data_IF_615569261487
#
_entry.id   IF_615569261487
#
_cell.length_a   1.000
_cell.length_b   1.000
_cell.length_c   1.000
_cell.angle_alpha   90.00
_cell.angle_beta   90.00
_cell.angle_gamma   90.00
#
_symmetry.space_group_name_H-M   'P 1'
#
loop_
_entity.id
_entity.type
_entity.pdbx_description
1 polymer ?
#
# COMPACT_ATOMS: atom_id res chain seq x y z
N UNK A 1 -5.24 8.69 -7.13
CA UNK A 1 -4.24 7.39 -6.90
C UNK A 1 -4.73 6.11 -6.63
N UNK A 2 -4.53 5.63 -6.64
CA UNK A 2 -4.91 3.94 -6.42
C UNK A 2 -4.62 3.38 -4.67
N UNK A 3 -5.05 2.90 -3.92
CA UNK A 3 -4.72 2.15 -3.17
C UNK A 3 -5.53 1.31 -2.71
N UNK A 4 -4.86 -0.06 -2.54
CA UNK A 4 -5.08 -1.87 -2.53
C UNK A 4 -4.68 -1.64 -1.19
N UNK A 5 -5.74 -2.14 0.05
CA UNK A 5 -5.43 -2.74 0.96
C UNK A 5 -5.59 -4.36 1.26
N UNK A 6 -5.04 -5.23 1.86
CA UNK A 6 -5.24 -6.71 2.02
C UNK A 6 -4.38 -7.54 3.63
N UNK A 7 -5.45 -7.29 4.44
CA UNK A 7 -4.79 -7.92 5.35
C UNK A 7 -5.52 -9.77 5.41
N UNK A 8 -5.39 -10.00 6.79
CA UNK A 8 -5.52 -11.50 7.01
C UNK A 8 -7.40 -11.36 7.70
N UNK A 9 -7.61 -12.24 7.37
CA UNK A 9 -9.62 -12.07 7.29
C UNK A 9 -9.76 -11.59 9.39
N UNK A 10 -8.71 -12.15 9.96
CA UNK A 10 -8.55 -11.91 11.33
C UNK A 10 -8.60 -10.14 11.45
N UNK A 11 -7.84 -9.69 10.66
CA UNK A 11 -7.83 -8.26 10.98
C UNK A 11 -8.67 -7.61 9.80
N UNK A 12 -9.90 -8.10 9.35
CA UNK A 12 -10.70 -7.24 8.02
C UNK A 12 -11.06 -6.18 8.85
N UNK A 13 -11.18 -5.95 10.57
CA UNK A 13 -11.63 -4.44 10.94
C UNK A 13 -11.00 -3.59 10.78
N UNK A 14 -9.66 -3.93 10.69
CA UNK A 14 -8.62 -3.03 10.93
C UNK A 14 -8.53 -1.96 9.27
N UNK A 15 -8.45 -3.42 8.48
CA UNK A 15 -8.35 -3.03 6.95
C UNK A 15 -9.48 -2.17 6.55
N UNK A 16 -11.02 -2.28 7.36
CA UNK A 16 -11.96 -1.60 6.63
C UNK A 16 -11.82 0.01 7.37
N UNK A 17 -11.67 0.37 8.92
CA UNK A 17 -11.30 1.21 9.17
C UNK A 17 -10.05 2.38 8.70
N UNK A 18 -9.09 1.49 8.26
CA UNK A 18 -8.09 1.75 7.56
C UNK A 18 -8.61 2.54 5.99
N UNK A 19 -9.26 1.46 5.30
CA UNK A 19 -9.99 2.22 4.22
C UNK A 19 -10.64 3.43 4.42
N UNK A 20 -11.64 3.47 5.57
CA UNK A 20 -12.52 4.80 5.60
C UNK A 20 -11.55 5.55 6.07
N UNK A 21 -10.77 5.54 6.80
CA UNK A 21 -9.97 6.53 6.92
C UNK A 21 -9.32 7.27 5.61
N UNK A 22 -8.59 6.50 5.14
CA UNK A 22 -8.15 6.69 4.00
C UNK A 22 -8.48 7.60 2.56
N UNK A 23 -10.28 6.54 2.71
CA UNK A 23 -10.98 7.49 1.86
C UNK A 23 -11.49 8.98 2.12
N UNK A 24 -11.28 8.85 3.57
CA UNK A 24 -12.19 10.18 4.18
C UNK A 24 -11.50 11.93 4.47
N UNK A 25 -9.69 10.72 4.58
CA UNK A 25 -8.61 12.13 4.26
C UNK A 25 -7.99 12.31 2.98
N UNK A 26 -8.42 11.32 1.86
CA UNK A 26 -8.24 11.68 0.85
C UNK A 26 -9.42 11.23 -0.21
N UNK A 27 -10.19 12.24 -0.66
CA UNK A 27 -11.37 11.36 -1.37
C UNK A 27 -10.63 11.80 -3.17
N UNK A 28 -9.28 11.67 -3.34
CA UNK A 28 -8.64 11.98 -4.87
C UNK A 28 -8.48 10.26 -4.87
N UNK A 29 -8.35 9.90 -3.82
CA UNK A 29 -7.58 8.62 -3.85
C UNK A 29 -8.52 7.29 -3.52
N UNK A 30 -8.50 6.47 -4.82
CA UNK A 30 -9.57 5.44 -4.40
C UNK A 30 -8.52 3.98 -4.08
N UNK A 31 -9.40 4.10 -2.77
CA UNK A 31 -9.12 3.15 -1.70
C UNK A 31 -10.16 2.02 -1.56
N UNK A 32 -9.40 0.75 -2.26
CA UNK A 32 -10.28 -0.18 -2.07
C UNK A 32 -9.54 -1.42 -1.17
N UNK A 33 -10.21 -2.43 -0.19
CA UNK A 33 -9.69 -3.35 0.84
C UNK A 33 -10.42 -4.77 0.20
N UNK A 34 -9.46 -5.86 0.36
CA UNK A 34 -9.34 -6.98 -0.38
C UNK A 34 -9.11 -8.01 0.65
N UNK A 35 -9.08 -9.54 0.68
CA UNK A 35 -8.35 -10.54 1.16
C UNK A 35 -7.01 -10.71 0.93
N UNK A 36 -6.55 -11.27 1.94
CA UNK A 36 -5.24 -11.76 1.80
C UNK A 36 -4.79 -13.06 0.33
N UNK A 37 -5.86 -13.48 0.83
CA UNK A 37 -6.09 -14.91 -0.73
C UNK A 37 -5.92 -14.75 -1.57
N UNK A 38 -6.79 -13.45 -2.24
CA UNK A 38 -6.86 -12.69 -3.44
C UNK A 38 -5.99 -11.32 -3.85
N UNK A 39 -5.49 -11.15 -2.54
CA UNK A 39 -4.25 -9.52 -3.54
C UNK A 39 -3.79 -9.50 -4.47
N UNK A 40 -3.19 -10.60 -5.32
CA UNK A 40 -2.55 -10.74 -6.24
C UNK A 40 -3.55 -10.74 -7.63
N UNK A 41 -4.64 -11.35 -7.51
CA UNK A 41 -6.04 -11.11 -8.58
C UNK A 41 -6.26 -9.87 -8.42
N UNK A 42 -6.38 -9.56 -7.66
CA UNK A 42 -6.77 -8.04 -7.14
C UNK A 42 -5.90 -6.89 -7.86
N UNK A 43 -4.49 -7.36 -7.13
CA UNK A 43 -3.51 -6.16 -8.11
C UNK A 43 -3.29 -6.17 -9.76
N UNK A 44 -3.81 -7.26 -9.86
CA UNK A 44 -3.81 -7.46 -11.37
C UNK A 44 -5.08 -6.82 -11.96
N UNK A 45 -6.18 -6.66 -11.25
CA UNK A 45 -7.31 -6.29 -11.55
C UNK A 45 -7.80 -5.01 -11.54
N UNK A 46 -7.05 -4.44 -10.12
CA UNK A 46 -7.46 -3.38 -10.03
C UNK A 46 -6.34 -2.43 -10.22
N UNK A 47 -5.31 -2.62 -10.59
CA UNK A 47 -3.78 -2.19 -11.26
C UNK A 47 -3.35 -0.99 -9.94
N UNK A 48 -3.81 -1.28 -8.61
CA UNK A 48 -3.02 -0.39 -7.76
C UNK A 48 -1.74 0.32 -7.68
N UNK A 49 -1.67 2.08 -7.12
CA UNK A 49 -0.76 2.44 -7.29
C UNK A 49 0.33 2.08 -5.96
N UNK A 50 -0.34 1.83 -4.55
CA UNK A 50 0.44 1.50 -3.62
C UNK A 50 -0.35 0.11 -2.92
N UNK A 51 -0.01 -0.58 -2.07
CA UNK A 51 -0.97 -1.95 -1.84
C UNK A 51 0.04 -1.90 -0.09
N UNK A 52 -0.96 -1.95 0.78
CA UNK A 52 -0.72 -1.94 1.88
C UNK A 52 -1.18 -3.70 2.13
N UNK A 53 -0.51 -4.16 2.82
CA UNK A 53 -0.58 -6.03 3.04
C UNK A 53 0.27 -6.29 4.39
N UNK A 54 -0.64 -7.01 5.05
CA UNK A 54 0.37 -7.88 6.16
C UNK A 54 1.50 -8.83 5.92
N UNK A 55 1.46 -9.16 4.63
CA UNK A 55 2.77 -9.89 4.34
C UNK A 55 3.78 -9.40 3.44
N UNK A 56 4.75 -9.69 3.26
CA UNK A 56 5.85 -9.02 2.64
C UNK A 56 5.22 -9.80 1.25
N UNK A 57 5.92 -8.30 -0.07
CA UNK A 57 5.67 -8.64 -1.08
C UNK A 57 6.02 -10.16 -1.83
N UNK A 58 5.53 -11.28 -1.69
CA UNK A 58 5.87 -12.56 -2.70
C UNK A 58 5.72 -12.84 -3.58
N UNK A 59 4.95 -11.89 -4.46
CA UNK A 59 4.60 -11.56 -5.99
C UNK A 59 5.70 -10.66 -6.57
N UNK A 60 5.92 -10.90 -7.54
CA UNK A 60 6.77 -9.71 -8.78
C UNK A 60 5.73 -9.02 -9.06
N UNK A 61 5.35 -7.53 -8.33
CA UNK A 61 4.45 -6.52 -8.44
C UNK A 61 4.42 -5.69 -9.36
N UNK A 62 5.16 -6.47 -10.47
CA UNK A 62 5.85 -5.49 -11.94
C UNK A 62 6.99 -4.10 -11.95
N UNK A 63 7.36 -4.46 -10.59
CA UNK A 63 8.25 -3.12 -10.30
C UNK A 63 7.66 -1.77 -10.02
N UNK A 64 6.11 -1.70 -10.98
CA UNK A 64 5.79 -0.26 -10.69
C UNK A 64 4.66 -0.56 -9.65
N UNK A 65 4.33 -0.97 -8.40
CA UNK A 65 3.50 -0.83 -7.60
C UNK A 65 4.76 -0.59 -6.15
N UNK A 66 3.95 0.34 -5.61
CA UNK A 66 4.49 0.64 -4.31
C UNK A 66 3.80 -0.60 -3.16
N UNK A 67 4.75 -1.31 -2.64
CA UNK A 67 4.41 -2.14 -1.52
C UNK A 67 4.75 -1.25 -0.08
N UNK A 68 3.41 -1.70 0.87
CA UNK A 68 3.86 -1.48 2.46
C UNK A 68 3.24 -2.69 3.18
N UNK A 69 4.09 -3.36 3.44
CA UNK A 69 3.78 -4.07 4.86
C UNK A 69 3.80 -3.80 6.16
N UNK A 70 2.39 -3.43 6.37
CA UNK A 70 2.00 -3.19 7.51
C UNK A 70 1.54 -4.20 8.88
N UNK A 71 2.48 -4.25 9.18
CA UNK A 71 2.49 -5.41 10.57
C UNK A 71 1.29 -5.23 11.44
N UNK A 72 0.03 -6.07 11.63
CA UNK A 72 -0.98 -5.66 12.72
C UNK A 72 -0.46 -5.61 13.67
N UNK A 73 0.72 -6.22 14.01
CA UNK A 73 1.36 -6.43 15.92
C UNK A 73 1.98 -4.45 15.58
N UNK A 74 1.91 -3.53 16.86
CA UNK A 74 2.22 -2.21 17.01
C UNK A 74 4.19 -2.65 17.42
N UNK A 75 4.62 -3.81 17.71
CA UNK A 75 5.71 -3.86 17.95
C UNK A 75 6.99 -4.73 17.10
N UNK A 76 5.81 -5.20 15.95
CA UNK A 76 6.74 -5.55 14.67
C UNK A 76 7.00 -4.58 13.58
N UNK A 77 8.60 -4.60 13.13
CA UNK A 77 8.70 -3.42 12.06
C UNK A 77 7.64 -3.87 10.85
N UNK A 78 7.65 -2.94 10.18
CA UNK A 78 7.04 -2.50 8.82
C UNK A 78 7.83 -2.69 7.75
N UNK A 79 7.97 -3.25 6.65
CA UNK A 79 8.45 -3.08 5.57
C UNK A 79 7.77 -2.43 4.31
N UNK A 80 8.69 -0.90 3.71
CA UNK A 80 8.23 -0.42 2.69
C UNK A 80 8.71 -0.50 1.92
N UNK A 81 8.27 -1.22 0.22
CA UNK A 81 8.86 -1.13 -1.17
C UNK A 81 8.25 -0.17 -2.04
N UNK A 82 9.35 1.07 -2.61
CA UNK A 82 8.81 2.07 -3.33
C UNK A 82 10.18 1.84 -4.47
N UNK A 83 9.10 1.46 -5.66
CA UNK A 83 10.17 1.76 -7.00
C UNK A 83 11.54 0.49 -6.87
N UNK A 84 11.44 -0.39 -6.67
CA UNK A 84 12.55 -1.36 -5.95
C UNK A 84 13.09 -1.51 -5.03
N UNK A 85 13.23 -0.09 -4.52
CA UNK A 85 13.62 0.08 -3.01
C UNK A 85 13.18 -0.45 -1.45
N UNK A 86 13.75 -0.70 -1.06
CA UNK A 86 13.11 -1.43 0.47
C UNK A 86 13.55 -0.80 1.63
N UNK A 87 12.77 -0.17 2.19
CA UNK A 87 13.26 0.30 3.56
C UNK A 87 11.97 -0.22 4.53
N UNK A 88 13.24 -1.18 5.77
CA UNK A 88 12.54 -1.48 6.77
C UNK A 88 12.47 0.24 8.03
N UNK A 89 11.05 0.25 8.79
CA UNK A 89 10.22 1.03 9.00
C UNK A 89 9.77 0.35 10.57
N UNK A 90 9.99 1.15 11.54
CA UNK A 90 8.72 0.63 12.63
C UNK A 90 7.49 1.10 12.23
N UNK A 91 6.61 0.61 12.85
CA UNK A 91 5.36 0.23 12.52
C UNK A 91 4.91 1.88 12.26
N UNK A 92 4.07 2.21 11.26
CA UNK A 92 3.93 3.85 11.38
C UNK A 92 2.52 4.17 12.08
N UNK A 93 2.92 5.37 12.32
CA UNK A 93 1.27 5.93 12.83
C UNK A 93 0.63 6.33 11.66
N UNK A 94 -0.85 6.40 11.45
CA UNK A 94 -1.90 6.66 10.90
C UNK A 94 -0.92 8.03 9.75
N UNK A 95 -0.58 8.99 10.56
CA UNK A 95 0.24 10.90 10.24
C UNK A 95 1.27 10.08 9.22
N UNK A 96 2.24 9.12 9.55
CA UNK A 96 3.74 8.30 8.73
C UNK A 96 2.92 7.65 7.68
N UNK A 97 2.15 6.78 7.69
CA UNK A 97 1.31 6.52 6.59
C UNK A 97 0.78 7.69 5.69
N UNK A 98 0.39 8.49 6.10
CA UNK A 98 -0.78 9.58 5.37
C UNK A 98 0.69 10.38 4.65
N UNK A 99 2.33 10.02 5.40
CA UNK A 99 3.27 11.14 4.37
C UNK A 99 3.59 10.43 3.85
N UNK A 100 3.83 9.19 3.67
CA UNK A 100 4.22 8.15 2.85
C UNK A 100 3.38 7.82 1.43
N UNK A 101 2.00 7.86 1.63
CA UNK A 101 1.18 8.25 0.41
C UNK A 101 1.39 9.60 -0.41
N UNK A 102 1.77 10.49 0.50
CA UNK A 102 2.05 11.69 -0.34
C UNK A 102 3.85 11.27 -0.92
N UNK A 103 4.77 10.66 -0.36
CA UNK A 103 5.76 10.33 -0.95
C UNK A 103 5.77 9.84 -2.15
N UNK A 104 4.64 8.48 -1.80
CA UNK A 104 3.97 8.04 -3.37
C UNK A 104 3.32 8.46 -4.17
N UNK A 105 2.39 9.19 -4.03
CA UNK A 105 2.32 10.54 -5.16
C UNK A 105 2.94 10.92 -5.24
N UNK A 106 4.17 11.50 -5.02
CA UNK A 106 4.96 12.63 -5.74
C UNK A 106 6.00 12.09 -6.58
N UNK A 107 5.96 10.63 -6.26
CA UNK A 107 6.91 9.75 -7.02
C UNK A 107 6.32 9.70 -8.16
N UNK A 108 4.91 9.16 -8.14
CA UNK A 108 4.02 8.72 -9.38
C UNK A 108 4.03 9.90 -10.51
N UNK A 109 3.74 10.90 -9.70
CA UNK A 109 4.02 12.01 -10.29
C UNK A 109 4.89 12.53 -11.33
N UNK A 110 6.36 12.21 -10.57
CA UNK A 110 8.01 12.05 -11.26
C UNK A 110 8.09 11.26 -12.23
N UNK A 111 7.38 9.63 -12.03
CA UNK A 111 7.27 8.92 -12.75
C UNK A 111 6.95 8.89 -14.02
N UNK A 112 5.91 9.48 -13.89
CA UNK A 112 4.84 9.75 -15.16
C UNK A 112 5.61 10.62 -15.74
N UNK A 113 6.84 11.42 -15.57
CA UNK A 113 7.90 11.98 -17.37
C UNK A 113 8.34 10.55 -17.09
N UNK A 114 7.94 10.35 -18.69
CA UNK A 114 8.23 9.36 -19.36
C UNK A 114 10.30 9.45 -19.18
N UNK A 115 11.06 8.82 -17.99
CA UNK A 115 11.96 8.59 -18.22
C UNK A 115 12.12 6.72 -19.51
N UNK A 116 11.58 7.10 -20.36
CA UNK A 116 11.95 6.10 -21.19
C UNK A 116 12.96 5.02 -20.94
N UNK A 117 12.80 4.02 -20.82
CA UNK A 117 13.71 2.62 -21.61
C UNK A 117 14.20 3.57 -22.96
#
# INVERSE_FOLDING_TARGET
MRILISYEESYHLYSDALQRALSSLRPDAEVAACRLSVIGEQVESFNPNLVVSSRPNTGDAGGRVAWYELSPEPDEPSEACLGGRRWQRPNPTLEELLSFIDEVEALLRREREPRGC
#
